data_IF_700122890034
#
_entry.id   IF_700122890034
#
_cell.length_a   1.000
_cell.length_b   1.000
_cell.length_c   1.000
_cell.angle_alpha   90.00
_cell.angle_beta   90.00
_cell.angle_gamma   90.00
#
_symmetry.space_group_name_H-M   'P 1'
#
loop_
_entity.id
_entity.type
_entity.pdbx_description
1 polymer ?
#
# COMPACT_ATOMS: atom_id res chain seq x y z
N UNK A 1 -40.07 44.35 28.18
CA UNK A 1 -39.79 42.86 29.05
C UNK A 1 -39.44 41.86 27.92
N UNK A 2 -38.38 41.96 27.68
CA UNK A 2 -38.12 41.38 26.18
C UNK A 2 -36.81 40.83 25.53
N UNK A 3 -35.83 41.56 26.62
CA UNK A 3 -34.70 41.03 26.98
C UNK A 3 -34.02 39.34 27.59
N UNK A 4 -35.03 38.47 27.73
CA UNK A 4 -35.04 37.46 28.76
C UNK A 4 -34.59 36.02 27.69
N UNK A 5 -35.01 36.25 26.03
CA UNK A 5 -35.52 35.00 25.31
C UNK A 5 -34.37 35.25 24.42
N UNK A 6 -33.98 36.40 23.91
CA UNK A 6 -32.71 36.48 23.22
C UNK A 6 -31.35 35.45 23.71
N UNK A 7 -31.02 36.55 24.42
CA UNK A 7 -29.85 35.44 25.10
C UNK A 7 -29.83 33.68 25.19
N UNK A 8 -30.96 33.43 25.82
CA UNK A 8 -30.86 31.77 25.80
C UNK A 8 -31.20 31.40 24.35
N UNK A 9 -31.61 31.94 23.18
CA UNK A 9 -31.65 31.52 22.12
C UNK A 9 -30.16 32.10 21.52
N UNK A 10 -29.48 32.47 22.10
CA UNK A 10 -27.96 32.90 21.42
C UNK A 10 -26.87 31.79 21.85
N UNK A 11 -27.15 31.43 22.99
CA UNK A 11 -26.56 30.36 23.41
C UNK A 11 -27.29 28.97 22.99
N UNK A 12 -28.03 28.62 22.94
CA UNK A 12 -28.60 27.68 21.87
C UNK A 12 -28.14 27.43 20.75
N UNK A 13 -28.18 28.52 19.90
CA UNK A 13 -27.46 28.37 18.67
C UNK A 13 -26.13 27.95 18.74
N UNK A 14 -25.01 28.94 19.27
CA UNK A 14 -23.77 28.86 19.51
C UNK A 14 -23.40 26.91 19.70
N UNK A 15 -24.37 26.59 21.16
CA UNK A 15 -24.15 25.00 21.68
C UNK A 15 -24.54 23.92 20.21
N UNK A 16 -25.19 24.43 19.41
CA UNK A 16 -25.71 24.00 18.15
C UNK A 16 -24.48 23.59 17.01
N UNK A 17 -23.70 25.02 17.19
CA UNK A 17 -23.43 25.65 16.08
C UNK A 17 -21.91 24.66 16.63
N UNK A 18 -21.63 24.84 17.41
CA UNK A 18 -20.24 23.62 18.27
C UNK A 18 -20.47 22.33 18.27
N UNK A 19 -21.54 21.76 18.31
CA UNK A 19 -21.64 20.29 17.65
C UNK A 19 -21.73 20.28 16.42
N UNK A 20 -22.30 21.36 15.78
CA UNK A 20 -22.34 20.48 14.14
C UNK A 20 -20.59 20.40 13.50
N UNK A 21 -19.73 22.08 14.48
CA UNK A 21 -18.36 22.02 14.17
C UNK A 21 -17.70 20.69 14.35
N UNK A 22 -17.97 20.40 16.10
CA UNK A 22 -17.22 19.32 16.15
C UNK A 22 -17.67 18.15 14.83
N UNK A 23 -18.85 17.57 14.60
CA UNK A 23 -19.27 16.23 13.88
C UNK A 23 -18.54 16.58 12.52
N UNK A 24 -18.29 17.68 12.23
CA UNK A 24 -17.81 18.37 10.31
C UNK A 24 -16.31 17.76 10.82
N UNK A 25 -15.53 18.37 11.95
CA UNK A 25 -14.16 18.03 11.68
C UNK A 25 -13.70 16.67 12.27
N UNK A 26 -15.04 15.75 13.08
CA UNK A 26 -14.92 14.10 12.93
C UNK A 26 -14.95 13.78 11.63
N UNK A 27 -15.75 14.03 10.98
CA UNK A 27 -15.88 13.63 9.16
C UNK A 27 -14.80 13.74 8.38
N UNK A 28 -14.04 15.21 8.34
CA UNK A 28 -12.76 15.43 7.74
C UNK A 28 -11.71 14.14 8.58
N UNK A 29 -11.77 14.20 9.82
CA UNK A 29 -10.72 13.29 10.10
C UNK A 29 -10.83 12.18 9.62
N UNK A 30 -11.92 11.28 9.54
CA UNK A 30 -11.92 10.43 9.19
C UNK A 30 -11.74 10.28 7.32
N UNK A 31 -12.27 10.95 6.68
CA UNK A 31 -11.86 11.44 5.42
C UNK A 31 -10.77 11.14 5.26
N UNK A 32 -9.62 11.41 5.72
CA UNK A 32 -8.56 12.15 5.66
C UNK A 32 -7.85 10.83 6.09
N UNK A 33 -7.94 9.82 6.95
CA UNK A 33 -7.39 8.80 7.68
C UNK A 33 -7.48 7.30 6.25
N UNK A 34 -9.05 7.82 5.88
CA UNK A 34 -9.57 6.65 4.61
C UNK A 34 -8.58 7.19 3.07
N UNK A 35 -8.44 7.96 3.25
CA UNK A 35 -7.59 8.57 2.17
C UNK A 35 -6.42 8.20 1.91
N UNK A 36 -5.03 8.31 3.72
CA UNK A 36 -4.22 8.03 3.78
C UNK A 36 -4.00 6.50 3.83
N UNK A 37 -4.79 5.49 4.03
CA UNK A 37 -4.84 4.84 3.99
C UNK A 37 -5.11 4.16 2.37
N UNK A 38 -5.83 4.62 1.76
CA UNK A 38 -5.68 4.55 -0.03
C UNK A 38 -4.50 4.80 -0.48
N UNK A 39 -3.95 6.17 0.23
CA UNK A 39 -2.54 6.10 -0.41
C UNK A 39 -1.67 4.89 -0.31
N UNK A 40 -1.21 4.89 0.88
CA UNK A 40 -0.67 3.55 1.15
C UNK A 40 -0.46 2.18 0.64
N UNK A 41 -2.14 1.35 0.51
CA UNK A 41 -2.08 0.43 -0.64
C UNK A 41 -1.72 1.10 -2.19
N UNK A 42 -2.40 1.94 -2.69
CA UNK A 42 -1.86 2.52 -4.10
C UNK A 42 0.04 2.85 -4.27
N UNK A 43 0.23 3.55 -3.19
CA UNK A 43 1.78 3.00 -3.54
C UNK A 43 2.60 1.77 -3.44
N UNK A 44 2.14 1.02 -2.52
CA UNK A 44 2.41 -0.27 -2.39
C UNK A 44 2.03 -0.81 -3.28
N UNK A 45 1.11 -1.07 -4.30
CA UNK A 45 0.38 -1.22 -5.24
C UNK A 45 1.58 -0.88 -6.34
N UNK A 46 1.72 0.14 -6.56
CA UNK A 46 2.81 0.90 -7.61
C UNK A 46 4.22 -0.05 -7.87
N UNK A 47 4.70 -0.17 -6.16
CA UNK A 47 6.33 -0.35 -6.18
C UNK A 47 5.69 -1.91 -6.27
N UNK A 48 5.10 -2.59 -6.10
CA UNK A 48 5.54 -3.73 -6.58
C UNK A 48 5.17 -4.65 -7.62
N UNK A 49 3.79 -3.46 -8.78
CA UNK A 49 3.98 -3.10 -10.20
C UNK A 49 5.38 -3.07 -10.58
N UNK A 50 5.91 -1.88 -10.27
CA UNK A 50 7.68 -1.27 -10.74
C UNK A 50 8.28 -2.23 -10.33
N UNK A 51 8.62 -3.14 -9.22
CA UNK A 51 9.33 -4.73 -9.26
C UNK A 51 9.17 -5.81 -9.65
N UNK A 52 8.04 -6.13 -10.27
CA UNK A 52 7.64 -6.91 -10.75
C UNK A 52 7.57 -6.73 -12.63
N UNK A 53 7.92 -5.54 -13.00
CA UNK A 53 7.92 -5.20 -14.39
C UNK A 53 9.72 -4.98 -14.37
N UNK A 54 10.47 -4.70 -13.35
CA UNK A 54 11.99 -4.81 -13.41
C UNK A 54 12.18 -5.90 -13.27
N UNK A 55 11.86 -6.79 -12.90
CA UNK A 55 12.38 -8.42 -12.99
C UNK A 55 12.89 -8.97 -14.67
N UNK A 56 12.17 -8.92 -15.31
CA UNK A 56 12.95 -9.74 -16.71
C UNK A 56 13.74 -9.17 -17.23
N UNK A 57 14.82 -8.19 -16.69
CA UNK A 57 15.70 -7.67 -17.04
C UNK A 57 17.52 -7.86 -16.91
N UNK A 58 17.00 -9.12 -15.96
CA UNK A 58 17.95 -10.13 -14.87
C UNK A 58 18.60 -11.37 -15.85
N UNK A 59 19.57 -11.27 -15.91
CA UNK A 59 20.23 -12.57 -16.47
C UNK A 59 19.88 -13.64 -15.47
N UNK A 60 19.93 -15.32 -15.71
CA UNK A 60 19.64 -15.96 -15.31
C UNK A 60 20.85 -16.77 -14.04
N UNK A 61 21.55 -16.07 -14.33
CA UNK A 61 22.67 -16.68 -13.41
C UNK A 61 23.97 -14.74 -12.79
N UNK A 62 23.78 -15.22 -11.84
CA UNK A 62 24.18 -13.70 -10.92
C UNK A 62 25.27 -14.26 -10.64
N UNK A 63 26.30 -13.60 -11.52
CA UNK A 63 27.76 -13.89 -11.34
C UNK A 63 27.92 -11.87 -10.69
N UNK A 64 27.85 -12.05 -8.78
CA UNK A 64 27.99 -10.38 -8.65
C UNK A 64 28.59 -9.73 -9.22
N UNK A 65 30.11 -10.21 -10.03
CA UNK A 65 30.75 -9.24 -10.09
C UNK A 65 30.43 -8.63 -11.42
N UNK A 66 29.76 -9.21 -12.65
CA UNK A 66 29.32 -9.16 -13.73
C UNK A 66 28.32 -7.95 -14.43
N UNK A 67 27.12 -8.22 -13.14
CA UNK A 67 25.80 -7.53 -12.99
C UNK A 67 25.49 -6.64 -11.88
N UNK A 68 26.47 -6.57 -11.36
CA UNK A 68 26.38 -5.51 -10.20
C UNK A 68 25.44 -4.36 -9.97
N UNK A 69 25.41 -3.89 -10.85
CA UNK A 69 23.97 -2.30 -11.51
C UNK A 69 22.69 -2.74 -11.02
N UNK A 70 22.71 -4.03 -12.13
CA UNK A 70 21.49 -4.69 -12.46
C UNK A 70 20.69 -5.41 -11.27
N UNK A 71 21.92 -6.06 -10.28
CA UNK A 71 21.64 -7.03 -9.14
C UNK A 71 21.29 -5.33 -7.76
N UNK A 72 21.77 -4.52 -8.00
CA UNK A 72 21.40 -3.24 -6.75
C UNK A 72 20.41 -2.51 -7.17
N UNK A 73 19.92 -2.57 -8.73
CA UNK A 73 18.73 -2.16 -8.95
C UNK A 73 17.37 -2.40 -8.81
N UNK A 74 17.79 -3.96 -8.85
CA UNK A 74 16.19 -5.26 -8.47
C UNK A 74 16.11 -5.06 -6.90
N UNK A 75 17.54 -4.93 -6.36
CA UNK A 75 17.32 -4.88 -5.06
C UNK A 75 16.84 -3.86 -4.33
N UNK A 76 17.17 -2.91 -4.88
CA UNK A 76 16.35 -1.34 -4.52
C UNK A 76 15.21 -1.29 -4.52
N UNK A 77 14.62 -1.63 -5.76
CA UNK A 77 13.26 -2.01 -6.25
C UNK A 77 12.34 -2.72 -4.85
N UNK A 78 12.77 -3.95 -4.84
CA UNK A 78 12.54 -4.63 -4.08
C UNK A 78 12.35 -4.17 -2.49
N UNK A 79 13.48 -3.08 -2.15
CA UNK A 79 13.47 -2.93 -0.81
C UNK A 79 12.28 -1.77 -0.82
N UNK A 80 12.23 -0.71 -1.95
CA UNK A 80 10.82 0.03 -2.18
C UNK A 80 9.78 -0.57 -1.90
N UNK A 81 9.51 -1.94 -2.39
CA UNK A 81 8.26 -2.35 -2.01
C UNK A 81 8.07 -3.07 -0.72
N UNK A 82 9.34 -3.62 0.01
CA UNK A 82 8.88 -4.02 1.23
C UNK A 82 8.73 -2.67 2.38
N UNK A 83 9.45 -1.62 1.77
CA UNK A 83 8.98 -0.61 2.67
C UNK A 83 7.54 -0.18 2.49
N UNK A 84 6.63 -0.12 1.32
CA UNK A 84 5.60 0.15 1.26
C UNK A 84 4.66 -0.19 1.75
N UNK A 85 4.98 -1.77 1.69
CA UNK A 85 4.26 -3.22 2.20
C UNK A 85 4.51 -2.74 3.88
N UNK A 86 5.15 -2.92 4.54
CA UNK A 86 5.40 -2.21 5.69
C UNK A 86 4.38 -1.03 6.64
N UNK A 87 4.59 -0.13 5.23
CA UNK A 87 3.89 1.19 5.79
C UNK A 87 2.15 0.90 5.65
N UNK A 88 1.47 0.15 5.06
CA UNK A 88 0.71 -0.26 4.51
C UNK A 88 -0.21 -1.52 5.10
N UNK A 89 0.59 -2.40 6.09
CA UNK A 89 0.12 -3.08 6.82
C UNK A 89 -0.41 -2.57 7.94
N UNK A 90 0.67 -0.98 8.36
CA UNK A 90 0.07 -0.51 9.34
C UNK A 90 -1.65 0.29 9.49
N UNK A 91 -1.74 0.56 8.33
CA UNK A 91 -2.59 1.33 8.18
C UNK A 91 -3.89 0.52 7.88
N UNK A 92 -3.56 -0.60 7.32
CA UNK A 92 -5.23 -1.50 6.48
C UNK A 92 -5.86 -2.39 8.24
N UNK A 93 -7.12 -2.67 7.95
CA UNK A 93 -7.41 -3.76 8.80
C UNK A 93 -6.85 -5.00 8.42
N UNK A 94 -6.90 -6.13 10.16
CA UNK A 94 -6.89 -7.27 9.75
C UNK A 94 -7.57 -8.15 8.57
N UNK A 95 -8.93 -7.86 8.70
CA UNK A 95 -9.61 -8.88 7.51
C UNK A 95 -8.98 -8.15 5.95
N UNK A 96 -8.92 -6.57 5.91
CA UNK A 96 -8.44 -6.51 4.20
C UNK A 96 -6.88 -7.19 3.78
N UNK A 97 -6.18 -6.71 5.16
CA UNK A 97 -4.71 -7.99 5.36
C UNK A 97 -4.64 -8.85 4.67
N UNK A 98 -5.33 -10.01 4.61
CA UNK A 98 -4.97 -11.46 4.37
C UNK A 98 -4.92 -11.58 2.72
N UNK A 99 -5.63 -10.62 2.60
CA UNK A 99 -5.19 -10.97 0.91
C UNK A 99 -4.36 -9.72 0.44
N UNK A 100 -3.57 -9.09 0.71
CA UNK A 100 -2.16 -8.56 0.63
C UNK A 100 -0.99 -9.20 1.10
N UNK A 101 -1.52 -9.85 1.95
CA UNK A 101 -0.55 -11.11 3.02
C UNK A 101 0.05 -12.23 1.52
N UNK A 102 -1.11 -12.81 1.26
CA UNK A 102 -1.25 -13.89 0.02
C UNK A 102 0.21 -13.10 -0.88
N UNK A 103 -0.33 -12.31 -1.75
CA UNK A 103 0.28 -11.57 -3.08
C UNK A 103 1.45 -11.12 -2.26
N UNK A 104 1.93 -10.64 -1.18
CA UNK A 104 3.08 -10.63 -0.34
C UNK A 104 4.17 -11.63 -0.74
N UNK A 105 3.77 -12.63 -0.42
CA UNK A 105 4.11 -14.42 0.16
C UNK A 105 4.45 -14.84 -1.28
N UNK A 106 3.48 -14.40 -2.18
CA UNK A 106 3.97 -14.70 -3.75
C UNK A 106 4.77 -14.31 -4.27
N UNK A 107 4.86 -12.80 -3.77
CA UNK A 107 5.93 -11.90 -4.69
C UNK A 107 7.26 -12.13 -4.24
N UNK A 108 7.54 -12.44 -2.27
CA UNK A 108 8.77 -12.73 -2.05
C UNK A 108 8.94 -14.00 -2.03
N UNK A 109 8.54 -15.37 -2.12
CA UNK A 109 8.81 -16.59 -2.98
C UNK A 109 9.42 -16.34 -4.55
N UNK A 110 8.86 -15.68 -5.24
CA UNK A 110 9.54 -15.40 -6.69
C UNK A 110 10.83 -14.42 -6.21
N UNK A 111 10.61 -13.47 -5.87
CA UNK A 111 11.85 -13.46 -5.42
C UNK A 111 13.23 -14.50 -4.66
N UNK A 112 13.01 -15.16 -3.89
CA UNK A 112 14.08 -15.85 -3.52
C UNK A 112 14.30 -16.90 -4.12
N UNK A 113 13.33 -17.41 -5.20
CA UNK A 113 13.42 -18.84 -5.95
C UNK A 113 14.44 -17.89 -7.26
N UNK A 114 14.32 -16.77 -7.47
CA UNK A 114 15.11 -16.32 -8.54
C UNK A 114 15.82 -15.66 -8.40
N UNK A 115 16.46 -15.18 -7.39
CA UNK A 115 17.69 -14.15 -6.88
C UNK A 115 18.72 -14.88 -6.02
N UNK A 116 17.90 -15.80 -5.21
CA UNK A 116 19.16 -16.50 -4.05
C UNK A 116 19.21 -18.19 -4.64
N UNK A 117 18.33 -18.74 -5.11
CA UNK A 117 18.68 -20.37 -5.11
C UNK A 117 18.80 -20.56 -6.93
N UNK A 118 18.32 -19.40 -7.70
CA UNK A 118 18.60 -19.98 -9.09
C UNK A 118 18.22 -20.93 -9.84
N UNK A 119 16.78 -21.32 -8.96
CA UNK A 119 16.03 -22.55 -9.93
C UNK A 119 15.04 -22.08 -10.06
N UNK A 120 14.63 -21.14 -10.45
CA UNK A 120 13.52 -20.70 -11.22
C UNK A 120 13.93 -19.54 -12.30
N UNK A 121 13.65 -19.65 -13.85
CA UNK A 121 13.69 -17.99 -15.00
C UNK A 121 13.05 -17.18 -14.55
N UNK A 122 13.46 -16.15 -15.03
CA UNK A 122 13.23 -14.49 -14.57
C UNK A 122 11.85 -14.18 -15.57
N UNK A 123 11.40 -15.61 -16.58
CA UNK A 123 10.13 -15.41 -17.15
C UNK A 123 9.48 -16.05 -16.60
N UNK A 124 9.06 -17.27 -15.88
CA UNK A 124 8.38 -18.40 -15.43
C UNK A 124 8.13 -17.32 -14.52
N UNK A 125 8.89 -15.94 -13.01
CA UNK A 125 8.50 -15.54 -12.47
C UNK A 125 7.98 -14.33 -12.82
N UNK A 126 8.25 -13.96 -13.83
CA UNK A 126 7.24 -12.74 -14.50
C UNK A 126 6.04 -13.07 -14.32
N UNK A 127 5.18 -14.01 -14.98
CA UNK A 127 4.07 -15.12 -15.50
C UNK A 127 3.75 -15.16 -14.25
N UNK A 128 4.53 -15.74 -12.90
CA UNK A 128 3.49 -15.86 -11.55
C UNK A 128 3.56 -14.85 -11.17
N UNK A 129 4.37 -13.66 -10.86
CA UNK A 129 4.23 -11.94 -10.66
C UNK A 129 2.65 -11.64 -11.04
N UNK A 130 2.90 -11.36 -11.91
CA UNK A 130 1.99 -10.96 -13.54
C UNK A 130 0.09 -11.98 -13.06
N UNK A 131 0.67 -13.04 -13.13
CA UNK A 131 -0.67 -13.78 -12.50
C UNK A 131 -1.08 -13.64 -11.00
N UNK A 132 -0.62 -13.84 -10.16
CA UNK A 132 -0.55 -13.35 -8.79
C UNK A 132 -1.18 -12.19 -8.40
N UNK A 133 -0.75 -10.89 -9.66
CA UNK A 133 -1.31 -9.80 -9.70
C UNK A 133 -2.74 -9.62 -10.45
N UNK A 134 -2.60 -10.07 -10.99
CA UNK A 134 -3.81 -9.86 -12.26
C UNK A 134 -5.26 -10.77 -11.67
N UNK A 135 -4.82 -11.74 -11.37
CA UNK A 135 -5.81 -12.70 -10.63
C UNK A 135 -6.50 -12.35 -9.04
N UNK A 136 -5.26 -11.65 -8.40
CA UNK A 136 -6.22 -11.65 -6.56
C UNK A 136 -6.03 -10.24 -6.45
N UNK A 137 -5.39 -9.00 -7.70
CA UNK A 137 -5.45 -7.65 -7.32
C UNK A 137 -6.37 -6.71 -8.26
N UNK A 138 -7.00 -7.62 -8.73
CA UNK A 138 -7.73 -6.99 -9.72
C UNK A 138 -9.60 -6.92 -9.08
N UNK A 139 -9.62 -8.23 -8.31
CA UNK A 139 -10.48 -8.57 -7.47
C UNK A 139 -10.49 -8.36 -5.91
N UNK A 140 -9.65 -7.40 -5.80
CA UNK A 140 -9.51 -7.11 -4.10
C UNK A 140 -9.81 -5.61 -3.97
#
# INVERSE_FOLDING_TARGET
MEACDTAGIMDAITAVTGVLTLLVAWAALFSWRRQERQKAILAWKADLVDYAYGFPNLPVIWGYQTHKDEIDQAAERFYRCVKSYMVMRELVSRKRMKAYERIWRQAHFVHEKCTFEGQMTCAIARDLLSQAYLNDFLKS
#
